data_IF_332899716105
#
_entry.id   IF_332899716105
#
_cell.length_a   1.000
_cell.length_b   1.000
_cell.length_c   1.000
_cell.angle_alpha   90.00
_cell.angle_beta   90.00
_cell.angle_gamma   90.00
#
_symmetry.space_group_name_H-M   'P 1'
#
loop_
_entity.id
_entity.type
_entity.pdbx_description
1 polymer ?
#
# COMPACT_ATOMS: atom_id res chain seq x y z
N UNK A 1 11.04 28.20 -14.89
CA UNK A 1 12.32 28.29 -15.78
C UNK A 1 13.56 27.90 -14.68
N UNK A 2 14.24 26.48 -15.30
CA UNK A 2 15.27 26.30 -14.37
C UNK A 2 16.29 27.51 -14.38
N UNK A 3 16.99 27.37 -12.80
CA UNK A 3 17.78 28.51 -12.46
C UNK A 3 19.13 28.62 -13.55
N UNK A 4 19.67 27.46 -13.89
CA UNK A 4 20.92 27.80 -14.56
C UNK A 4 20.38 26.39 -16.13
N UNK A 5 21.66 25.82 -16.48
CA UNK A 5 21.77 24.72 -17.68
C UNK A 5 22.60 23.62 -17.37
N UNK A 6 22.57 23.35 -16.41
CA UNK A 6 23.40 22.01 -15.53
C UNK A 6 21.96 21.10 -15.49
N UNK A 7 22.74 19.95 -14.79
CA UNK A 7 21.41 18.81 -14.80
C UNK A 7 20.35 19.10 -13.80
N UNK A 8 19.06 19.06 -14.18
CA UNK A 8 17.62 18.61 -12.29
C UNK A 8 18.05 18.85 -11.51
N UNK A 9 19.23 17.45 -11.44
CA UNK A 9 19.28 17.13 -10.22
C UNK A 9 19.86 17.70 -9.19
N UNK A 10 21.14 19.24 -9.85
CA UNK A 10 21.53 20.04 -9.44
C UNK A 10 20.41 20.42 -8.17
N UNK A 11 19.23 21.18 -8.90
CA UNK A 11 18.00 21.60 -7.93
C UNK A 11 16.81 21.03 -8.28
N UNK A 12 17.19 19.61 -7.69
CA UNK A 12 15.65 19.13 -7.49
C UNK A 12 16.51 17.89 -6.34
N UNK A 13 15.39 17.57 -4.99
CA UNK A 13 16.02 16.18 -4.43
C UNK A 13 14.30 15.52 -5.18
N UNK A 14 15.32 14.58 -5.54
CA UNK A 14 14.79 13.60 -5.83
C UNK A 14 14.88 11.84 -5.24
N UNK A 15 13.54 11.08 -4.94
CA UNK A 15 13.61 10.17 -4.89
C UNK A 15 12.70 8.89 -5.61
N UNK A 16 13.40 8.43 -6.00
CA UNK A 16 12.80 7.06 -6.35
C UNK A 16 12.46 5.63 -5.82
N UNK A 17 11.34 5.19 -5.64
CA UNK A 17 11.09 4.00 -5.45
C UNK A 17 10.08 3.02 -6.17
N UNK A 18 11.11 2.00 -6.32
CA UNK A 18 10.62 1.04 -7.23
C UNK A 18 10.07 0.00 -6.41
N UNK A 19 8.53 -0.53 -6.24
CA UNK A 19 7.93 -1.79 -5.81
C UNK A 19 7.92 -2.84 -6.52
N UNK A 20 7.99 -3.98 -6.23
CA UNK A 20 7.77 -5.29 -6.50
C UNK A 20 6.34 -6.07 -6.13
N UNK A 21 5.83 -6.58 -6.89
CA UNK A 21 4.54 -7.16 -6.29
C UNK A 21 4.79 -8.70 -5.64
N UNK A 22 4.31 -8.84 -4.24
CA UNK A 22 4.79 -9.75 -3.62
C UNK A 22 3.22 -10.75 -3.29
N UNK A 23 2.41 -9.92 -3.37
CA UNK A 23 1.41 -11.24 -2.90
C UNK A 23 0.10 -10.09 -3.61
N UNK A 24 -0.73 -10.91 -4.32
CA UNK A 24 -2.35 -10.74 -4.35
C UNK A 24 -3.27 -11.59 -4.15
N UNK A 25 -4.15 -11.18 -3.07
CA UNK A 25 -4.65 -11.82 -1.75
C UNK A 25 -6.27 -11.71 -2.54
N UNK A 26 -6.73 -12.65 -3.08
CA UNK A 26 -8.13 -12.67 -3.46
C UNK A 26 -8.86 -13.80 -3.24
N UNK A 27 -11.00 -13.85 -2.99
CA UNK A 27 -11.01 -14.79 -2.63
C UNK A 27 -12.02 -15.47 -3.95
N UNK A 28 -11.94 -14.76 -4.74
CA UNK A 28 -12.81 -14.42 -5.87
C UNK A 28 -11.81 -14.08 -6.57
N UNK A 29 -11.99 -14.11 -8.11
CA UNK A 29 -11.30 -13.17 -9.49
C UNK A 29 -12.30 -12.29 -9.48
N UNK A 30 -11.89 -10.89 -9.44
CA UNK A 30 -12.71 -9.72 -9.47
C UNK A 30 -12.56 -9.24 -11.00
N UNK A 31 -13.76 -8.27 -11.28
CA UNK A 31 -13.16 -7.31 -12.68
C UNK A 31 -11.79 -6.56 -12.14
N UNK A 32 -11.30 -5.88 -13.14
CA UNK A 32 -9.96 -5.25 -13.06
C UNK A 32 -10.53 -3.89 -12.37
N UNK A 33 -11.15 -3.13 -12.87
CA UNK A 33 -12.29 -2.39 -12.91
C UNK A 33 -13.40 -2.05 -11.43
N UNK A 34 -12.62 -2.70 -10.47
CA UNK A 34 -13.98 -3.45 -9.16
C UNK A 34 -13.68 -2.45 -8.09
N UNK A 35 -12.59 -2.22 -7.83
CA UNK A 35 -12.50 -0.51 -6.99
C UNK A 35 -13.07 0.86 -7.37
N UNK A 36 -14.06 1.08 -6.33
CA UNK A 36 -14.72 2.79 -6.29
C UNK A 36 -14.21 3.06 -5.13
N UNK A 37 -13.36 2.33 -4.07
CA UNK A 37 -12.40 2.77 -2.96
C UNK A 37 -11.46 2.23 -2.74
N UNK A 38 -10.02 2.70 -2.45
CA UNK A 38 -8.92 1.69 -2.06
C UNK A 38 -8.17 2.55 -0.68
N UNK A 39 -7.52 1.78 0.10
CA UNK A 39 -7.13 1.85 1.37
C UNK A 39 -5.50 2.16 0.72
N UNK A 40 -4.99 2.82 0.75
CA UNK A 40 -3.63 2.81 1.33
C UNK A 40 -2.69 2.56 2.58
N UNK A 41 -1.83 1.62 2.34
CA UNK A 41 -1.28 1.67 3.84
C UNK A 41 0.06 0.89 3.35
N UNK A 42 0.74 1.94 3.30
CA UNK A 42 2.26 2.23 3.44
C UNK A 42 2.94 1.93 5.11
N UNK A 43 3.81 1.01 5.17
CA UNK A 43 4.79 0.83 6.49
C UNK A 43 5.88 0.45 6.36
N UNK A 44 6.13 1.18 7.48
CA UNK A 44 8.56 0.38 7.89
C UNK A 44 8.14 -0.51 8.68
N UNK A 45 8.33 -1.53 9.32
CA UNK A 45 8.71 -1.71 10.27
C UNK A 45 9.94 -1.78 10.77
N UNK A 46 10.60 -2.00 12.38
CA UNK A 46 11.66 -1.76 12.52
C UNK A 46 12.61 -3.13 12.23
N UNK A 47 13.58 -2.94 12.56
CA UNK A 47 15.23 -3.78 11.59
C UNK A 47 14.42 -4.94 11.96
N UNK A 48 14.45 -6.31 10.98
CA UNK A 48 13.66 -7.31 11.50
C UNK A 48 12.53 -7.90 11.71
N UNK A 49 12.23 -6.61 11.60
CA UNK A 49 10.24 -6.52 11.85
C UNK A 49 9.58 -7.72 10.17
N UNK A 50 9.98 -7.50 9.25
CA UNK A 50 9.57 -7.46 8.32
C UNK A 50 9.46 -8.59 7.83
N UNK A 51 9.91 -10.00 8.41
CA UNK A 51 9.44 -11.41 8.56
C UNK A 51 7.82 -11.34 9.01
N UNK A 52 7.80 -10.90 10.19
CA UNK A 52 6.74 -11.09 11.00
C UNK A 52 5.79 -9.95 10.34
N UNK A 53 6.13 -8.70 10.06
CA UNK A 53 4.93 -7.99 8.89
C UNK A 53 4.29 -8.85 8.08
N UNK A 54 5.81 -9.56 6.58
CA UNK A 54 5.05 -10.93 5.78
C UNK A 54 3.75 -11.77 6.34
N UNK A 55 3.96 -12.43 7.65
CA UNK A 55 3.37 -12.97 7.93
C UNK A 55 2.16 -12.41 8.67
N UNK A 56 2.35 -11.91 9.62
CA UNK A 56 0.73 -10.99 10.07
C UNK A 56 0.18 -10.77 8.59
N UNK A 57 -0.13 -10.53 7.65
CA UNK A 57 -0.54 -9.77 6.69
C UNK A 57 -1.10 -11.45 5.76
N UNK A 58 -0.01 -12.84 5.68
CA UNK A 58 -0.99 -13.78 5.32
C UNK A 58 -1.66 -14.50 5.93
N UNK A 59 -1.54 -14.77 6.95
CA UNK A 59 -1.98 -15.54 7.93
C UNK A 59 -3.05 -14.67 8.78
N UNK A 60 -3.11 -13.65 8.62
CA UNK A 60 -4.66 -12.75 9.84
C UNK A 60 -4.97 -11.79 8.48
N UNK A 61 -3.66 -10.54 8.97
CA UNK A 61 -4.98 -9.04 8.28
C UNK A 61 -5.71 -9.46 6.70
N UNK A 62 -5.45 -10.33 5.91
CA UNK A 62 -5.71 -10.22 4.90
C UNK A 62 -7.02 -10.77 4.73
N UNK A 63 -6.88 -12.06 5.43
CA UNK A 63 -8.67 -12.38 5.76
C UNK A 63 -9.42 -11.95 6.62
N UNK A 64 -8.96 -11.15 7.67
CA UNK A 64 -9.81 -9.76 8.19
C UNK A 64 -10.53 -9.16 7.53
N UNK A 65 -9.61 -8.30 6.80
CA UNK A 65 -9.74 -7.78 5.89
C UNK A 65 -10.59 -8.07 4.62
N UNK A 66 -10.93 -9.42 4.19
CA UNK A 66 -11.87 -9.87 3.32
C UNK A 66 -12.55 -9.93 3.37
N UNK A 67 -13.03 -9.73 5.00
CA UNK A 67 -14.59 -9.92 5.45
C UNK A 67 -15.53 -8.30 5.59
N UNK A 68 -13.98 -7.33 4.88
CA UNK A 68 -15.06 -6.12 5.41
C UNK A 68 -15.93 -5.91 4.20
N UNK A 69 -17.27 -5.27 4.23
CA UNK A 69 -18.02 -5.12 3.21
C UNK A 69 -17.66 -4.62 1.91
N UNK A 70 -17.70 -4.91 1.04
CA UNK A 70 -17.32 -4.34 -0.89
C UNK A 70 -15.95 -4.61 -0.93
N UNK A 71 -15.14 -5.88 -0.08
CA UNK A 71 -13.60 -5.63 -0.31
C UNK A 71 -13.91 -6.63 -1.21
N UNK A 72 -12.55 -6.79 -2.08
CA UNK A 72 -12.31 -6.64 -3.66
C UNK A 72 -10.78 -7.73 -3.90
N UNK A 73 -9.80 -7.25 -3.40
CA UNK A 73 -8.80 -7.60 -3.72
C UNK A 73 -7.72 -6.86 -2.52
N UNK A 74 -6.44 -7.99 -1.77
CA UNK A 74 -5.84 -6.55 -0.98
C UNK A 74 -4.29 -7.13 -2.24
N UNK A 75 -3.51 -5.76 -3.14
CA UNK A 75 -1.97 -5.57 -3.24
C UNK A 75 -0.73 -5.35 -2.46
N UNK A 76 -0.29 -6.74 -2.59
CA UNK A 76 0.88 -6.28 -1.54
C UNK A 76 2.53 -5.61 -2.42
N UNK A 77 3.27 -4.94 -1.55
CA UNK A 77 3.73 -4.72 -2.85
C UNK A 77 5.37 -4.74 -1.19
N UNK A 78 6.59 -4.75 -1.82
CA UNK A 78 7.88 -4.77 -0.89
C UNK A 78 8.86 -3.69 -1.79
N UNK A 79 9.58 -3.40 -1.12
CA UNK A 79 10.77 -2.25 -1.98
C UNK A 79 11.58 -3.14 -2.52
N UNK A 80 11.98 -3.20 -4.21
CA UNK A 80 12.82 -3.91 -4.98
C UNK A 80 14.28 -3.12 -5.11
N UNK A 81 14.00 -1.50 -5.19
CA UNK A 81 14.54 -1.12 -5.30
C UNK A 81 14.70 0.78 -4.98
N UNK A 82 15.84 1.76 -4.29
CA UNK A 82 15.48 3.30 -3.77
C UNK A 82 16.94 3.33 -4.55
N UNK A 83 16.68 4.81 -4.22
CA UNK A 83 17.53 5.67 -4.62
C UNK A 83 17.40 7.17 -4.63
N UNK A 84 18.21 8.09 -3.99
CA UNK A 84 18.16 9.14 -3.60
C UNK A 84 18.99 10.13 -4.25
N UNK A 85 19.11 11.61 -5.07
CA UNK A 85 19.98 11.79 -6.13
C UNK A 85 21.02 12.85 -5.12
N UNK A 86 20.20 13.05 -3.78
CA UNK A 86 21.08 13.96 -2.65
C UNK A 86 21.94 13.15 -2.14
N UNK A 87 22.51 12.32 -2.35
CA UNK A 87 23.42 10.92 -1.48
C UNK A 87 23.48 10.90 0.22
N UNK A 88 21.90 11.25 0.26
CA UNK A 88 21.50 11.24 1.66
C UNK A 88 20.70 9.21 1.79
N UNK A 89 20.70 9.15 2.91
CA UNK A 89 19.88 7.43 3.23
C UNK A 89 18.68 7.52 2.95
N UNK A 90 18.39 6.73 1.54
CA UNK A 90 16.92 6.93 1.37
C UNK A 90 16.41 6.10 2.74
N UNK A 91 14.60 7.43 2.73
CA UNK A 91 13.75 7.05 3.61
C UNK A 91 12.62 6.05 3.45
N UNK A 92 11.61 6.03 4.32
CA UNK A 92 10.19 5.85 4.07
C UNK A 92 9.60 4.72 4.39
N UNK A 93 9.01 4.27 3.20
CA UNK A 93 8.01 2.95 3.81
C UNK A 93 8.73 1.82 2.74
N UNK A 94 9.22 0.92 3.32
CA UNK A 94 9.65 -0.33 2.84
C UNK A 94 8.84 -1.37 2.51
N UNK A 95 7.12 -1.17 2.60
CA UNK A 95 5.85 -2.20 2.24
C UNK A 95 4.98 -1.18 2.38
N UNK A 96 4.19 -1.53 1.02
CA UNK A 96 2.88 -1.07 0.69
C UNK A 96 1.82 -2.35 0.49
N UNK A 97 0.95 -1.90 1.11
CA UNK A 97 -0.78 -2.71 0.79
C UNK A 97 -1.97 -1.71 0.10
N UNK A 98 -2.24 -2.12 -0.87
CA UNK A 98 -3.51 -1.54 -1.55
C UNK A 98 -4.46 -2.34 -1.27
N UNK A 99 -5.52 -2.21 -0.32
CA UNK A 99 -6.98 -2.99 -0.26
C UNK A 99 -8.20 -2.34 -1.28
N UNK A 100 -8.73 -3.00 -2.04
CA UNK A 100 -9.38 -2.75 -2.93
C UNK A 100 -10.51 -2.62 -2.53
N UNK A 101 -12.24 -1.62 -2.53
CA UNK A 101 -13.10 -2.22 -2.16
C UNK A 101 -13.84 -1.10 -3.42
N UNK A 102 -15.28 -2.18 -3.85
CA UNK A 102 -16.01 -1.96 -4.59
C UNK A 102 -17.29 -1.39 -4.22
N UNK A 103 -18.64 -1.55 -4.87
CA UNK A 103 -20.10 -1.24 -4.51
C UNK A 103 -20.29 -1.71 -3.30
N UNK A 104 -20.88 -0.49 -1.95
CA UNK A 104 -21.64 -1.01 -0.88
C UNK A 104 -20.79 -1.14 0.32
N UNK A 105 -19.56 -1.17 -0.34
CA UNK A 105 -18.53 -0.44 1.31
C UNK A 105 -18.94 0.84 2.20
N UNK A 106 -18.04 0.27 3.49
CA UNK A 106 -18.22 1.26 4.59
C UNK A 106 -17.19 1.84 4.77
N UNK A 107 -16.44 2.40 4.03
CA UNK A 107 -14.83 2.74 4.47
C UNK A 107 -15.64 4.08 4.00
N UNK A 108 -14.83 4.57 5.34
CA UNK A 108 -15.26 6.52 5.38
C UNK A 108 -14.03 7.23 4.99
N UNK A 109 -13.52 8.60 5.49
CA UNK A 109 -12.73 9.32 4.77
C UNK A 109 -11.34 9.22 5.44
N UNK A 110 -11.60 8.50 6.81
CA UNK A 110 -10.09 8.61 7.77
C UNK A 110 -10.22 6.49 7.50
N UNK A 111 -9.09 6.36 7.96
CA UNK A 111 -8.36 5.09 7.84
C UNK A 111 -8.99 4.85 9.48
N UNK A 112 -9.46 3.92 9.36
CA UNK A 112 -9.79 3.26 10.59
C UNK A 112 -8.96 1.65 10.84
N UNK A 113 -8.56 0.89 11.93
CA UNK A 113 -8.23 -0.31 12.07
C UNK A 113 -9.70 -1.21 12.10
N UNK A 114 -9.04 -2.16 11.64
CA UNK A 114 -10.50 -3.39 11.76
C UNK A 114 -10.80 -3.59 13.17
N UNK A 115 -11.79 -4.04 13.79
CA UNK A 115 -12.78 -4.42 14.52
C UNK A 115 -12.63 -5.88 14.79
N UNK A 116 -12.94 -6.37 15.80
CA UNK A 116 -11.64 -6.18 16.73
C UNK A 116 -10.39 -6.28 16.10
N UNK A 117 -9.33 -5.55 17.08
CA UNK A 117 -8.04 -5.77 16.58
C UNK A 117 -7.64 -6.65 17.49
N UNK A 118 -6.83 -7.79 16.68
CA UNK A 118 -5.68 -8.68 17.76
C UNK A 118 -4.62 -8.84 17.86
N UNK A 119 -3.82 -9.04 19.09
CA UNK A 119 -2.94 -8.53 19.83
C UNK A 119 -1.56 -9.21 18.78
N UNK A 120 -1.90 -9.34 17.51
CA UNK A 120 -0.55 -9.57 16.26
C UNK A 120 -0.44 -8.28 15.46
N UNK A 121 -2.21 -7.97 15.57
CA UNK A 121 -2.45 -6.79 14.84
C UNK A 121 -1.66 -5.42 15.51
N UNK A 122 -2.12 -5.06 17.02
CA UNK A 122 -1.41 -4.46 17.88
C UNK A 122 0.10 -4.31 17.52
N UNK A 123 0.41 -5.31 18.08
CA UNK A 123 2.15 -5.45 18.13
C UNK A 123 2.44 -5.11 16.83
N UNK A 124 2.27 -5.39 15.45
CA UNK A 124 2.99 -5.26 14.23
C UNK A 124 2.13 -3.84 13.56
N UNK A 125 1.26 -3.01 14.23
CA UNK A 125 1.55 -1.63 14.03
C UNK A 125 2.49 -0.90 15.09
N UNK A 126 2.66 -1.33 16.02
CA UNK A 126 3.34 -0.19 17.15
C UNK A 126 4.69 -0.29 16.95
N UNK A 127 5.65 -1.92 16.49
CA UNK A 127 6.70 -2.06 15.94
C UNK A 127 6.99 -1.96 14.32
N UNK A 128 6.22 -0.79 13.80
CA UNK A 128 6.16 -0.30 12.77
C UNK A 128 7.09 1.29 13.34
N UNK A 129 8.33 1.84 12.45
CA UNK A 129 9.07 2.88 12.94
C UNK A 129 8.03 3.90 11.79
N UNK A 130 6.90 3.93 10.91
CA UNK A 130 6.44 4.57 10.24
C UNK A 130 5.40 3.99 9.33
N UNK A 131 3.80 5.08 9.98
CA UNK A 131 2.55 4.15 9.36
C UNK A 131 2.17 5.13 8.23
N UNK A 132 2.01 5.34 7.03
CA UNK A 132 1.38 6.19 6.46
C UNK A 132 0.09 5.32 5.36
N UNK A 133 -0.74 6.30 5.86
CA UNK A 133 -2.60 5.40 5.12
C UNK A 133 -3.40 6.53 5.02
N UNK A 134 -3.91 6.39 3.84
CA UNK A 134 -5.16 6.91 3.42
C UNK A 134 -6.30 6.50 2.48
N UNK A 135 -7.46 6.44 2.46
CA UNK A 135 -8.14 6.51 1.99
C UNK A 135 -8.65 7.20 0.46
N UNK A 136 -8.71 6.48 -0.36
CA UNK A 136 -8.80 7.16 -1.93
C UNK A 136 -10.50 6.86 -2.73
N UNK A 137 -11.22 7.57 -3.38
CA UNK A 137 -12.34 6.67 -3.77
C UNK A 137 -11.84 7.62 -5.24
N UNK A 138 -12.48 6.65 -5.84
CA UNK A 138 -12.58 6.79 -7.59
C UNK A 138 -13.35 7.64 -7.80
N UNK A 139 -12.60 8.25 -8.53
CA UNK A 139 -13.16 9.68 -9.22
C UNK A 139 -13.34 9.65 -10.78
N UNK A 140 -12.52 8.88 -11.61
CA UNK A 140 -12.87 8.28 -13.15
C UNK A 140 -11.64 7.42 -13.32
N UNK A 141 -12.35 6.78 -14.20
CA UNK A 141 -10.72 5.55 -14.39
C UNK A 141 -10.41 5.82 -16.04
N UNK A 142 -9.44 5.56 -16.62
CA UNK A 142 -8.88 5.23 -18.01
C UNK A 142 -8.32 4.46 -18.46
N UNK A 143 -8.47 4.25 -19.88
CA UNK A 143 -8.51 3.03 -20.69
C UNK A 143 -9.51 1.87 -20.37
N UNK A 144 -9.67 0.65 -20.71
CA UNK A 144 -10.28 -0.35 -21.31
C UNK A 144 -9.98 -1.35 -20.23
N UNK A 145 -10.57 -1.64 -19.25
CA UNK A 145 -9.88 -2.97 -18.51
C UNK A 145 -9.94 -3.85 -19.34
N UNK A 146 -8.92 -4.50 -18.72
CA UNK A 146 -8.40 -5.91 -19.50
C UNK A 146 -9.42 -6.54 -19.85
N UNK A 147 -10.36 -7.40 -20.98
CA UNK A 147 -11.16 -8.35 -21.27
C UNK A 147 -10.58 -9.67 -19.91
N UNK A 148 -10.98 -10.09 -19.00
CA UNK A 148 -10.28 -10.54 -17.41
C UNK A 148 -9.92 -12.29 -17.77
N UNK A 149 -8.33 -12.09 -18.59
CA UNK A 149 -7.45 -13.26 -18.40
C UNK A 149 -7.93 -14.54 -17.50
#
# INVERSE_FOLDING_TARGET
MFPTSGPVDDFTELEVRCLTLTQLYETAKQPEDAATTIIYAGMQPTSGGEADLDAWYREEHNDQMSKEPGWKRTSRFSLLYQDRNDGKEPGGLGFLAIHEFGEGNKIGKDVEPLDPMTDWTKRCMSECKAIDAAVYHKVKSFGKAADGA
#
